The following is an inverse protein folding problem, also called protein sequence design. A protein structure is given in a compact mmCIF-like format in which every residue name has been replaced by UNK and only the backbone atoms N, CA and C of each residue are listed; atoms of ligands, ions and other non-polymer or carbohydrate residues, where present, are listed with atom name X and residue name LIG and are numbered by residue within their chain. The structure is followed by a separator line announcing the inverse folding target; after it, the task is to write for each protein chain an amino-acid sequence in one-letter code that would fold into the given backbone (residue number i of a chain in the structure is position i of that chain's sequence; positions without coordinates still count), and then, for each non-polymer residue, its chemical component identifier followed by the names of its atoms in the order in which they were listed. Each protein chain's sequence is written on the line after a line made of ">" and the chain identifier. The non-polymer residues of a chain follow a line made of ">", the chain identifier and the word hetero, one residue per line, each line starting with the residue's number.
data_IF_166583669399
#
_entry.id   IF_166583669399
#
_cell.length_a   1.000
_cell.length_b   1.000
_cell.length_c   1.000
_cell.angle_alpha   90.00
_cell.angle_beta   90.00
_cell.angle_gamma   90.00
#
_symmetry.space_group_name_H-M   'P 1'
#
loop_
_entity.id
_entity.type
_entity.pdbx_description
1 polymer ?
#
# COMPACT_ATOMS: atom_id res chain seq x y z
N UNK A 1 -7.44 20.03 -14.62
CA UNK A 1 -5.89 20.14 -13.23
C UNK A 1 -6.63 19.30 -12.10
N UNK A 2 -6.13 17.69 -12.07
CA UNK A 2 -6.64 17.29 -10.91
C UNK A 2 -5.85 18.20 -10.02
N UNK A 3 -6.68 18.32 -8.75
CA UNK A 3 -5.55 18.82 -7.29
C UNK A 3 -5.12 17.57 -6.94
N UNK A 4 -3.81 17.38 -6.59
CA UNK A 4 -2.82 16.51 -5.87
C UNK A 4 -3.56 15.97 -4.50
N UNK A 5 -4.33 16.80 -3.65
CA UNK A 5 -5.04 15.93 -3.27
C UNK A 5 -6.37 15.23 -3.67
N UNK A 6 -6.80 15.27 -4.74
CA UNK A 6 -8.08 14.10 -5.33
C UNK A 6 -7.24 13.15 -5.46
N UNK A 7 -5.79 12.70 -5.96
CA UNK A 7 -5.04 11.71 -5.81
C UNK A 7 -4.85 10.50 -4.92
N UNK A 8 -4.73 11.01 -3.74
CA UNK A 8 -4.37 11.21 -2.46
C UNK A 8 -5.66 10.34 -2.09
N UNK A 9 -7.00 10.37 -1.99
CA UNK A 9 -8.33 9.74 -1.84
C UNK A 9 -8.47 8.98 -2.65
N UNK A 10 -8.17 8.39 -3.51
CA UNK A 10 -8.48 7.29 -4.77
C UNK A 10 -7.50 6.31 -5.05
N UNK A 11 -6.67 5.96 -3.99
CA UNK A 11 -5.44 4.64 -3.69
C UNK A 11 -6.24 3.65 -3.72
N UNK A 12 -6.29 3.05 -4.98
CA UNK A 12 -7.34 1.45 -4.32
C UNK A 12 -6.40 0.56 -3.77
N UNK A 13 -7.11 0.46 -2.73
CA UNK A 13 -6.61 -0.81 -1.53
C UNK A 13 -6.17 -1.99 -2.04
N UNK A 14 -4.72 -2.20 -1.67
CA UNK A 14 -4.42 -3.71 -2.23
C UNK A 14 -4.15 -4.52 -0.55
N UNK A 15 -4.36 -6.03 -1.05
CA UNK A 15 -4.28 -6.96 -0.44
C UNK A 15 -2.92 -7.50 -0.32
N UNK A 16 -2.30 -7.52 1.11
CA UNK A 16 -0.98 -8.11 1.05
C UNK A 16 -1.21 -9.84 0.88
N UNK A 17 0.14 -10.15 -0.01
CA UNK A 17 0.07 -11.95 -0.47
C UNK A 17 0.51 -12.56 0.50
N UNK A 18 1.23 -12.14 1.81
CA UNK A 18 1.79 -12.60 2.65
C UNK A 18 0.38 -13.31 3.84
N UNK A 19 0.10 -12.25 4.69
CA UNK A 19 -0.94 -12.48 5.70
C UNK A 19 -2.76 -12.07 4.87
N UNK A 20 -2.84 -11.52 3.95
CA UNK A 20 -4.31 -11.67 3.51
C UNK A 20 -5.16 -10.12 4.22
N UNK A 21 -3.54 -9.21 4.81
CA UNK A 21 -4.21 -8.01 5.23
C UNK A 21 -4.96 -6.72 4.10
N UNK A 22 -5.65 -5.69 4.84
CA UNK A 22 -5.54 -4.52 3.34
C UNK A 22 -4.26 -3.77 3.70
N UNK A 23 -3.47 -3.11 2.66
CA UNK A 23 -2.77 -2.54 2.63
C UNK A 23 -3.04 -1.35 2.64
N UNK A 24 -2.84 -0.18 3.76
CA UNK A 24 -3.34 1.18 3.88
C UNK A 24 -1.91 2.23 3.41
N UNK A 25 -2.38 2.57 1.78
CA UNK A 25 -1.20 3.32 1.25
C UNK A 25 -1.29 4.59 1.28
N UNK A 26 -0.67 5.47 1.77
CA UNK A 26 -0.68 7.01 1.61
C UNK A 26 -0.12 7.30 0.05
N UNK A 27 0.56 6.48 -0.49
CA UNK A 27 1.20 6.88 -1.73
C UNK A 27 0.77 5.61 -2.87
N UNK A 28 0.48 5.59 -3.98
CA UNK A 28 0.33 4.46 -4.91
C UNK A 28 2.07 3.89 -4.84
N UNK A 29 1.98 2.63 -4.48
CA UNK A 29 3.35 1.57 -4.32
C UNK A 29 3.41 0.62 -5.25
N UNK A 30 4.13 -0.42 -5.56
CA UNK A 30 4.27 -1.49 -6.54
C UNK A 30 4.31 -2.60 -5.53
N UNK A 31 4.41 -2.66 -4.23
CA UNK A 31 4.68 -3.45 -3.30
C UNK A 31 2.97 -4.40 -3.63
N UNK A 32 2.93 -5.32 -2.81
CA UNK A 32 1.93 -6.15 -2.90
C UNK A 32 2.06 -6.87 -1.63
N UNK A 33 2.76 -6.58 -0.44
CA UNK A 33 3.15 -6.93 0.98
C UNK A 33 3.48 -5.36 1.78
N UNK A 34 2.51 -5.79 3.06
CA UNK A 34 2.38 -5.03 4.15
C UNK A 34 3.54 -4.37 4.76
N UNK A 35 3.88 -3.66 5.23
CA UNK A 35 4.97 -3.24 6.19
C UNK A 35 5.61 -3.88 7.42
N UNK A 36 4.84 -4.89 7.93
CA UNK A 36 4.73 -6.04 8.69
C UNK A 36 5.66 -7.04 7.79
N UNK A 37 5.57 -7.51 7.21
CA UNK A 37 5.66 -8.86 6.24
C UNK A 37 7.25 -8.71 5.86
N UNK A 38 6.80 -7.00 5.14
CA UNK A 38 8.30 -6.79 4.49
C UNK A 38 9.31 -6.56 5.40
N UNK A 39 9.39 -6.30 6.61
CA UNK A 39 10.26 -6.38 7.99
C UNK A 39 10.77 -7.69 8.17
N UNK A 40 9.81 -8.16 7.70
CA UNK A 40 10.63 -9.90 8.07
C UNK A 40 11.61 -10.21 7.31
N UNK A 41 11.41 -10.28 5.80
CA UNK A 41 12.60 -9.78 5.21
C UNK A 41 13.86 -9.34 5.08
N UNK A 42 13.53 -8.21 5.62
CA UNK A 42 15.37 -7.56 6.11
C UNK A 42 15.99 -7.96 7.00
N UNK A 43 16.23 -9.43 7.18
CA UNK A 43 17.10 -9.73 8.43
C UNK A 43 17.73 -10.73 7.63
#
# INVERSE_FOLDING_TARGET
>A
MKNYLELHFNIPKKTCTECGCVIEEQHESYLYECERCIGKHER
#
